data_IF_065527433904
#
_entry.id   IF_065527433904
#
_cell.length_a   1.000
_cell.length_b   1.000
_cell.length_c   1.000
_cell.angle_alpha   90.00
_cell.angle_beta   90.00
_cell.angle_gamma   90.00
#
_symmetry.space_group_name_H-M   'P 1'
#
loop_
_entity.id
_entity.type
_entity.pdbx_description
1 polymer ?
#
# COMPACT_ATOMS: atom_id res chain seq x y z
N UNK A 1 -6.31 -7.22 -23.87
CA UNK A 1 -5.37 -7.18 -22.94
C UNK A 1 -5.29 -7.61 -22.03
N UNK A 2 -4.96 -8.96 -21.28
CA UNK A 2 -4.99 -9.05 -19.95
C UNK A 2 -3.55 -8.36 -18.78
N UNK A 3 -3.65 -7.51 -18.50
CA UNK A 3 -2.72 -7.30 -17.56
C UNK A 3 -3.16 -7.77 -16.37
N UNK A 4 -1.61 -8.54 -15.73
CA UNK A 4 -1.77 -8.89 -14.41
C UNK A 4 -2.50 -8.85 -12.85
N UNK A 5 -3.78 -9.04 -13.24
CA UNK A 5 -4.71 -8.92 -11.71
C UNK A 5 -4.99 -10.50 -11.59
N UNK A 6 -4.72 -11.89 -12.23
CA UNK A 6 -5.05 -12.94 -11.89
C UNK A 6 -4.69 -13.90 -10.67
N UNK A 7 -5.22 -13.14 -9.50
CA UNK A 7 -5.15 -14.04 -9.07
C UNK A 7 -5.34 -13.31 -7.01
N UNK A 8 -5.53 -11.94 -6.96
CA UNK A 8 -5.24 -11.16 -5.92
C UNK A 8 -7.10 -11.11 -5.53
N UNK A 9 -6.97 -11.76 -4.35
CA UNK A 9 -8.24 -11.40 -4.15
C UNK A 9 -8.01 -10.52 -3.32
N UNK A 10 -9.68 -9.74 -2.73
CA UNK A 10 -10.15 -8.29 -2.80
C UNK A 10 -11.36 -8.59 -1.68
N UNK A 11 -11.10 -9.37 -0.40
CA UNK A 11 -12.04 -9.75 0.47
C UNK A 11 -11.98 -8.45 1.42
N UNK A 12 -13.40 -7.69 1.73
CA UNK A 12 -13.87 -6.53 2.30
C UNK A 12 -12.81 -6.59 3.62
N UNK A 13 -12.55 -5.34 3.83
CA UNK A 13 -11.57 -4.75 5.15
C UNK A 13 -12.33 -3.04 5.56
N UNK A 14 -11.73 -2.71 6.75
CA UNK A 14 -11.76 -1.81 6.73
C UNK A 14 -10.05 -1.25 7.16
N UNK A 15 -10.25 -0.01 5.85
CA UNK A 15 -8.89 0.85 6.45
C UNK A 15 -8.77 1.93 7.95
N UNK A 16 -8.24 1.66 8.98
CA UNK A 16 -8.71 2.49 10.08
C UNK A 16 -7.54 3.59 10.12
N UNK A 17 -6.41 3.26 9.37
CA UNK A 17 -4.76 4.26 9.29
C UNK A 17 -4.38 3.63 8.60
N UNK A 18 -3.22 5.33 7.67
CA UNK A 18 -2.22 4.49 7.19
C UNK A 18 -1.16 5.63 7.46
N UNK A 19 -0.04 5.59 8.04
CA UNK A 19 1.52 6.19 8.14
C UNK A 19 2.37 5.48 7.38
N UNK A 20 3.48 7.06 7.01
CA UNK A 20 5.05 6.65 6.50
C UNK A 20 5.74 7.02 7.66
N UNK A 21 6.84 6.16 7.86
CA UNK A 21 7.52 6.66 9.03
C UNK A 21 9.31 6.04 8.20
N UNK A 22 9.84 6.62 7.73
CA UNK A 22 11.25 6.42 6.87
C UNK A 22 11.02 5.70 5.67
N UNK A 23 11.33 4.52 5.55
CA UNK A 23 10.54 3.38 4.93
C UNK A 23 9.54 2.40 4.79
N UNK A 24 8.80 2.75 6.02
CA UNK A 24 7.62 1.80 6.21
C UNK A 24 6.41 2.79 5.52
N UNK A 25 5.83 2.09 5.27
CA UNK A 25 3.96 2.16 5.19
C UNK A 25 3.24 0.95 6.43
N UNK A 26 2.73 2.15 7.37
CA UNK A 26 2.04 0.94 8.51
C UNK A 26 0.98 1.45 8.40
N UNK A 27 0.07 0.13 8.00
CA UNK A 27 -1.44 0.91 8.01
C UNK A 27 -2.02 -0.23 9.35
N UNK A 28 -3.03 -0.02 9.80
CA UNK A 28 -4.35 -0.41 10.93
C UNK A 28 -5.65 -0.84 9.96
N UNK A 29 -5.93 -2.24 9.87
CA UNK A 29 -6.81 -2.47 9.37
C UNK A 29 -7.60 -3.59 10.29
N UNK A 30 -9.36 -3.41 10.01
CA UNK A 30 -10.34 -4.38 10.71
C UNK A 30 -10.82 -5.28 9.42
N UNK A 31 -10.94 -6.46 9.70
CA UNK A 31 -11.74 -7.50 8.61
C UNK A 31 -12.88 -8.96 9.35
N UNK A 32 -13.11 -9.09 8.74
CA UNK A 32 -13.98 -10.19 9.10
C UNK A 32 -13.19 -11.60 9.29
N UNK A 33 -13.04 -12.52 9.96
CA UNK A 33 -12.12 -13.06 10.29
C UNK A 33 -11.44 -13.80 11.13
N UNK A 34 -10.47 -14.16 11.35
CA UNK A 34 -9.11 -14.33 12.27
C UNK A 34 -8.65 -15.31 12.89
N UNK A 35 -9.41 -16.84 12.39
CA UNK A 35 -9.09 -18.22 12.19
C UNK A 35 -8.33 -19.53 11.80
N UNK A 36 -7.89 -18.02 10.23
CA UNK A 36 -6.77 -18.69 9.42
C UNK A 36 -6.27 -17.56 9.48
N UNK A 37 -5.04 -17.67 8.37
CA UNK A 37 -3.84 -16.10 7.97
C UNK A 37 -4.63 -15.63 7.07
N UNK A 38 -4.37 -14.36 7.40
CA UNK A 38 -4.94 -13.14 6.46
C UNK A 38 -3.70 -13.04 5.37
N UNK A 39 -4.12 -12.26 4.17
CA UNK A 39 -3.21 -11.64 3.77
C UNK A 39 -3.40 -10.77 3.05
N UNK A 40 -2.27 -9.58 3.19
CA UNK A 40 -2.62 -7.90 3.08
C UNK A 40 -1.32 -7.59 1.91
N UNK A 41 -1.87 -7.57 0.84
CA UNK A 41 -0.84 -6.84 -0.21
C UNK A 41 -1.04 -5.50 -0.54
N UNK A 42 0.36 -4.55 -0.30
CA UNK A 42 0.51 -3.56 -1.30
C UNK A 42 0.47 -3.32 -2.65
N UNK A 43 -0.25 -3.29 -3.60
CA UNK A 43 -0.44 -3.41 -5.04
C UNK A 43 -0.10 -1.79 -5.32
N UNK A 44 1.02 -1.54 -6.26
CA UNK A 44 1.55 -0.40 -6.69
C UNK A 44 1.28 -0.22 -7.76
N UNK A 45 1.21 1.46 -9.10
CA UNK A 45 1.18 1.45 -10.15
C UNK A 45 2.73 1.10 -10.61
N UNK A 46 2.44 0.59 -11.85
CA UNK A 46 3.51 0.60 -12.81
C UNK A 46 4.52 2.03 -13.39
N UNK A 47 3.96 3.06 -13.26
CA UNK A 47 4.41 4.22 -13.42
C UNK A 47 4.30 5.49 -12.50
N UNK A 48 5.20 6.26 -12.13
CA UNK A 48 4.87 7.85 -11.59
C UNK A 48 3.09 8.39 -12.53
N UNK A 49 2.35 9.10 -11.60
CA UNK A 49 1.82 9.68 -12.32
C UNK A 49 2.94 11.14 -12.28
N UNK A 50 2.97 12.41 -12.96
CA UNK A 50 2.98 13.81 -13.85
C UNK A 50 2.43 14.30 -12.70
N UNK A 51 2.96 15.03 -11.51
CA UNK A 51 2.77 15.63 -10.41
C UNK A 51 3.52 16.29 -9.74
N UNK A 52 3.44 17.44 -8.31
CA UNK A 52 4.33 17.89 -7.77
C UNK A 52 3.70 17.75 -6.48
N UNK A 53 4.27 16.92 -5.50
CA UNK A 53 5.10 15.70 -5.54
C UNK A 53 4.63 15.07 -6.94
N UNK A 54 5.42 13.75 -7.45
CA UNK A 54 5.30 12.83 -8.49
C UNK A 54 4.32 11.68 -7.11
N UNK A 55 3.14 11.50 -7.67
CA UNK A 55 2.08 10.90 -7.29
C UNK A 55 1.98 8.93 -8.03
N UNK A 56 1.97 8.20 -6.82
CA UNK A 56 2.12 7.04 -7.19
C UNK A 56 0.86 6.17 -6.76
N UNK A 57 -0.02 5.73 -7.61
CA UNK A 57 -1.25 5.25 -6.87
C UNK A 57 -0.87 3.40 -6.37
N UNK A 58 -1.36 3.71 -5.58
CA UNK A 58 -1.72 2.22 -4.79
C UNK A 58 -2.80 1.76 -4.20
N UNK A 59 -3.03 0.23 -4.09
CA UNK A 59 -4.39 -0.22 -3.59
C UNK A 59 -3.77 -1.17 -2.39
N UNK A 60 -4.33 -1.54 -1.28
CA UNK A 60 -4.18 -2.21 -0.12
C UNK A 60 -5.23 -3.61 -0.44
N UNK A 61 -4.74 -4.79 -0.87
CA UNK A 61 -5.54 -6.01 -1.80
C UNK A 61 -5.60 -7.07 -0.12
N UNK A 62 -6.52 -7.72 0.41
CA UNK A 62 -6.90 -8.72 1.33
C UNK A 62 -7.17 -9.97 0.64
N UNK A 63 -6.58 -11.03 1.14
CA UNK A 63 -7.64 -12.33 0.90
C UNK A 63 -7.31 -13.37 2.17
N UNK A 64 -8.62 -13.92 2.55
CA UNK A 64 -9.31 -14.02 3.62
C UNK A 64 -8.92 -15.63 3.81
N UNK A 65 -8.34 -16.02 2.79
CA UNK A 65 -7.97 -17.22 2.73
C UNK A 65 -9.66 -18.66 2.78
N UNK A 66 -10.32 -17.82 2.80
CA UNK A 66 -11.57 -18.80 3.01
C UNK A 66 -12.19 -18.66 4.28
N UNK A 67 -11.79 -17.43 5.36
CA UNK A 67 -12.11 -18.19 6.81
C UNK A 67 -13.46 -17.21 6.40
N UNK A 68 -14.59 -17.85 7.20
CA UNK A 68 -15.70 -17.83 7.44
C UNK A 68 -16.01 -17.48 9.14
N UNK A 69 -14.98 -17.51 9.63
CA UNK A 69 -15.15 -17.04 11.37
C UNK A 69 -15.85 -15.93 11.02
N UNK A 70 -17.09 -15.53 12.51
CA UNK A 70 -17.34 -14.53 13.07
C UNK A 70 -16.51 -13.38 14.21
N UNK A 71 -14.94 -13.76 14.19
CA UNK A 71 -14.41 -12.46 14.46
C UNK A 71 -14.25 -11.55 13.60
N UNK A 72 -13.24 -10.11 14.28
CA UNK A 72 -13.80 -8.43 13.53
C UNK A 72 -12.11 -7.93 14.32
N UNK A 73 -10.91 -8.55 14.05
CA UNK A 73 -10.08 -8.27 14.38
C UNK A 73 -9.09 -6.92 13.75
N UNK A 74 -8.97 -6.60 14.65
CA UNK A 74 -7.62 -5.17 14.68
C UNK A 74 -6.20 -5.24 14.13
N UNK A 75 -5.66 -4.97 13.30
CA UNK A 75 -4.25 -5.87 13.21
C UNK A 75 -3.56 -4.53 12.29
N UNK A 76 -2.02 -4.60 12.45
CA UNK A 76 -1.40 -3.56 12.17
C UNK A 76 -0.23 -4.70 10.63
N UNK A 77 -0.03 -3.86 9.66
CA UNK A 77 0.92 -4.64 8.42
C UNK A 77 1.64 -3.51 8.33
N UNK A 78 3.02 -3.54 7.98
CA UNK A 78 4.04 -2.97 7.74
C UNK A 78 4.56 -2.98 6.21
N UNK A 79 4.79 -2.24 5.58
CA UNK A 79 5.30 -2.29 3.99
C UNK A 79 6.50 -1.48 3.95
N UNK A 80 7.91 -2.08 3.31
CA UNK A 80 8.94 -1.82 2.79
C UNK A 80 8.95 -0.58 1.77
N UNK A 81 8.80 0.50 1.71
CA UNK A 81 9.30 1.55 0.55
C UNK A 81 10.26 1.68 0.15
N UNK A 82 11.16 1.18 0.38
CA UNK A 82 12.75 1.34 -0.26
C UNK A 82 12.84 1.20 -1.44
N UNK A 83 12.01 0.07 -1.68
CA UNK A 83 11.88 -0.51 -3.66
C UNK A 83 11.28 1.12 -3.89
N UNK A 84 10.16 1.80 -3.66
CA UNK A 84 9.66 2.80 -4.55
C UNK A 84 10.47 3.99 -4.32
N UNK A 85 11.46 4.00 -3.31
CA UNK A 85 12.68 5.05 -3.74
C UNK A 85 13.87 4.68 -4.98
N UNK A 86 14.05 3.36 -4.63
CA UNK A 86 14.68 2.51 -6.03
C UNK A 86 13.77 2.82 -7.05
N UNK A 87 12.66 2.95 -7.50
CA UNK A 87 12.06 3.11 -9.19
C UNK A 87 11.83 4.48 -9.09
N UNK A 88 12.07 5.47 -8.32
CA UNK A 88 12.31 6.69 -8.28
C UNK A 88 13.31 7.34 -9.35
N UNK A 89 14.44 6.55 -8.40
CA UNK A 89 15.45 7.25 -8.82
C UNK A 89 16.17 6.47 -10.22
N UNK A 90 15.53 5.46 -10.14
CA UNK A 90 15.94 5.01 -11.76
C UNK A 90 14.71 5.66 -12.86
N UNK A 91 14.09 6.22 -12.27
CA UNK A 91 13.43 7.05 -13.43
C UNK A 91 13.92 9.01 -13.45
N UNK A 92 14.07 9.45 -12.34
CA UNK A 92 14.39 11.20 -12.04
C UNK A 92 16.01 11.15 -11.84
N UNK A 93 16.67 9.82 -11.62
CA UNK A 93 17.84 10.44 -11.33
C UNK A 93 18.45 9.95 -9.95
N UNK A 94 19.70 9.88 -8.91
CA UNK A 94 19.95 10.05 -8.07
C UNK A 94 20.02 11.18 -7.11
N UNK A 95 19.31 11.12 -5.63
CA UNK A 95 19.21 12.26 -4.92
C UNK A 95 17.97 11.77 -3.84
N UNK A 96 17.54 12.78 -3.22
CA UNK A 96 16.33 13.28 -2.54
C UNK A 96 15.19 13.24 -3.34
N UNK A 97 13.99 12.69 -2.74
CA UNK A 97 12.48 12.77 -3.82
C UNK A 97 11.47 12.60 -2.76
N UNK A 98 10.59 13.13 -3.11
CA UNK A 98 9.31 12.95 -2.38
C UNK A 98 8.44 12.77 -3.21
N UNK A 99 7.79 12.07 -2.74
CA UNK A 99 6.74 10.95 -3.85
C UNK A 99 5.12 10.83 -2.56
N UNK A 100 4.10 11.15 -3.62
CA UNK A 100 2.78 10.97 -2.77
C UNK A 100 2.18 9.45 -2.89
N UNK A 101 2.18 8.77 -2.35
CA UNK A 101 1.66 7.43 -2.30
C UNK A 101 -0.02 7.68 -2.37
N UNK A 102 -0.27 7.07 -3.06
CA UNK A 102 -1.95 7.64 -3.41
C UNK A 102 -2.43 6.19 -2.64
N UNK A 103 -2.83 6.14 -1.91
CA UNK A 103 -3.58 4.75 -1.46
C UNK A 103 -5.08 4.95 -1.35
N UNK A 104 -6.24 4.16 -2.03
CA UNK A 104 -7.10 3.86 -1.85
C UNK A 104 -7.80 3.73 -0.42
N UNK A 105 -9.01 4.71 -0.11
CA UNK A 105 -9.22 4.95 1.41
C UNK A 105 -8.90 5.98 1.71
N UNK A 106 -7.67 6.29 1.43
CA UNK A 106 -7.07 7.34 2.44
C UNK A 106 -6.71 8.98 1.81
N UNK A 107 -6.86 10.30 2.53
CA UNK A 107 -7.29 11.66 1.89
C UNK A 107 -5.87 12.02 1.10
N UNK A 108 -6.32 12.13 -0.11
CA UNK A 108 -5.02 12.44 -1.38
C UNK A 108 -3.97 13.45 -0.71
N UNK A 109 -2.62 13.47 -0.96
CA UNK A 109 -1.56 13.93 -0.20
C UNK A 109 -1.22 14.11 1.38
N UNK A 110 -2.01 13.56 1.75
CA UNK A 110 -1.65 12.55 3.10
C UNK A 110 -0.62 11.74 3.36
N UNK A 111 -0.50 10.76 2.40
CA UNK A 111 1.14 9.94 2.81
C UNK A 111 2.27 10.15 1.45
N UNK A 112 2.99 11.54 2.34
CA UNK A 112 4.23 11.63 1.57
C UNK A 112 5.60 11.01 2.01
N UNK A 113 5.82 10.18 1.01
CA UNK A 113 7.39 9.10 1.29
C UNK A 113 8.01 10.16 1.05
N UNK A 114 9.29 10.68 1.90
CA UNK A 114 10.21 11.56 1.74
C UNK A 114 11.58 10.97 1.88
N UNK A 115 12.82 10.99 1.42
CA UNK A 115 13.95 10.08 1.44
C UNK A 115 14.99 11.17 0.76
N UNK A 116 16.61 10.92 1.52
CA UNK A 116 17.57 12.04 1.06
C UNK A 116 18.16 11.24 0.28
N UNK A 117 19.54 12.19 -0.37
CA UNK A 117 20.18 11.04 -1.15
C UNK A 117 21.24 10.00 -0.65
#
# INVERSE_FOLDING_TARGET
MAGADAGLRDDDYILNSATITGDTLAVSVSYSGGCRTHVFTLVIAASFVDSTPVRLPAVLRHDANGDTCEAFPTESYTFDLAFVRARYRAVYGPGAGRVALQLDGVPEDSLVYEFTA
#
